data_IF_977855949801
#
_entry.id   IF_977855949801
#
_cell.length_a   1.000
_cell.length_b   1.000
_cell.length_c   1.000
_cell.angle_alpha   90.00
_cell.angle_beta   90.00
_cell.angle_gamma   90.00
#
_symmetry.space_group_name_H-M   'P 1'
#
loop_
_entity.id
_entity.type
_entity.pdbx_description
1 polymer ?
#
# COMPACT_ATOMS: atom_id res chain seq x y z
N UNK A 1 -16.18 -20.08 39.25
CA UNK A 1 -17.22 -19.86 37.72
C UNK A 1 -17.00 -20.78 37.00
N UNK A 2 -18.44 -21.00 36.82
CA UNK A 2 -18.51 -22.66 35.65
C UNK A 2 -18.83 -21.82 34.79
N UNK A 3 -17.99 -22.00 33.65
CA UNK A 3 -17.98 -22.11 32.07
C UNK A 3 -19.38 -22.08 31.34
N UNK A 4 -19.97 -21.24 31.27
CA UNK A 4 -21.50 -21.56 29.94
C UNK A 4 -20.87 -22.18 28.71
N UNK A 5 -21.87 -23.45 28.55
CA UNK A 5 -21.56 -23.93 27.11
C UNK A 5 -21.90 -23.18 26.14
N UNK A 6 -21.17 -22.85 25.02
CA UNK A 6 -21.11 -21.75 24.14
C UNK A 6 -22.55 -22.67 23.27
N UNK A 7 -23.07 -21.52 22.92
CA UNK A 7 -24.82 -21.71 22.12
C UNK A 7 -24.23 -22.49 20.68
N UNK A 8 -25.17 -23.71 20.74
CA UNK A 8 -24.76 -24.58 19.39
C UNK A 8 -25.06 -23.67 18.31
N UNK A 9 -24.59 -23.14 17.27
CA UNK A 9 -24.63 -22.49 15.94
C UNK A 9 -25.59 -22.88 15.68
N UNK A 10 -26.62 -22.02 15.29
CA UNK A 10 -27.65 -22.86 14.46
C UNK A 10 -27.62 -22.68 12.67
N UNK A 11 -28.20 -23.10 12.02
CA UNK A 11 -28.08 -23.58 10.92
C UNK A 11 -27.92 -22.86 9.71
N UNK A 12 -28.24 -21.27 9.89
CA UNK A 12 -28.28 -20.68 9.05
C UNK A 12 -26.80 -19.82 9.46
N UNK A 13 -25.84 -20.23 10.61
CA UNK A 13 -25.01 -19.45 11.04
C UNK A 13 -23.66 -20.03 9.72
N UNK A 14 -24.11 -21.92 9.98
CA UNK A 14 -23.13 -22.36 9.44
C UNK A 14 -22.94 -22.58 7.80
N UNK A 15 -24.19 -22.28 7.28
CA UNK A 15 -24.50 -21.99 5.62
C UNK A 15 -23.62 -20.58 5.74
N UNK A 16 -23.77 -19.51 6.53
CA UNK A 16 -23.01 -18.42 5.73
C UNK A 16 -21.73 -18.14 6.37
N UNK A 17 -21.07 -19.15 6.82
CA UNK A 17 -19.93 -19.53 7.48
C UNK A 17 -18.97 -19.93 5.71
N UNK A 18 -19.79 -20.97 5.40
CA UNK A 18 -19.53 -22.11 4.25
C UNK A 18 -19.33 -20.82 2.45
N UNK A 19 -20.25 -20.12 2.88
CA UNK A 19 -20.64 -19.30 1.78
C UNK A 19 -19.08 -17.75 2.05
N UNK A 20 -18.99 -18.09 2.80
CA UNK A 20 -17.85 -16.42 3.44
C UNK A 20 -16.68 -17.56 3.32
N UNK A 21 -16.89 -18.85 3.15
CA UNK A 21 -15.55 -19.70 2.95
C UNK A 21 -15.31 -19.55 1.50
N UNK A 22 -16.48 -19.87 0.25
CA UNK A 22 -16.59 -19.97 -0.85
C UNK A 22 -15.92 -18.85 -1.59
N UNK A 23 -16.17 -17.42 -0.94
CA UNK A 23 -15.99 -16.20 -1.48
C UNK A 23 -14.62 -15.66 -1.01
N UNK A 24 -13.66 -16.24 0.17
CA UNK A 24 -12.37 -16.63 0.04
C UNK A 24 -11.91 -17.11 -0.32
N UNK A 25 -12.34 -18.21 -1.35
CA UNK A 25 -11.03 -19.05 -2.16
C UNK A 25 -11.21 -18.54 -3.23
N UNK A 26 -12.38 -17.66 -3.69
CA UNK A 26 -12.64 -16.92 -5.05
C UNK A 26 -11.94 -15.57 -4.72
N UNK A 27 -12.03 -14.86 -3.92
CA UNK A 27 -10.73 -13.88 -3.59
C UNK A 27 -9.31 -14.20 -4.14
N UNK A 28 -8.69 -15.49 -3.14
CA UNK A 28 -7.57 -15.80 -3.56
C UNK A 28 -7.20 -16.00 -5.37
N UNK A 29 -8.16 -17.25 -5.88
CA UNK A 29 -8.02 -17.23 -7.21
C UNK A 29 -8.02 -16.44 -8.34
N UNK A 30 -8.76 -14.96 -7.85
CA UNK A 30 -9.32 -13.58 -8.78
C UNK A 30 -7.86 -13.16 -8.52
N UNK A 31 -6.83 -13.02 -7.13
CA UNK A 31 -5.95 -12.11 -7.39
C UNK A 31 -4.58 -13.17 -7.68
N UNK A 32 -5.29 -14.35 -7.32
CA UNK A 32 -3.65 -14.81 -7.67
C UNK A 32 -3.42 -14.89 -9.58
N UNK A 33 -4.72 -15.62 -10.16
CA UNK A 33 -4.64 -15.31 -11.70
C UNK A 33 -5.01 -13.59 -12.50
N UNK A 34 -4.82 -12.59 -11.08
CA UNK A 34 -5.14 -11.41 -11.96
C UNK A 34 -6.34 -11.32 -12.80
N UNK A 35 -7.51 -11.97 -12.65
CA UNK A 35 -8.47 -12.18 -13.34
C UNK A 35 -9.35 -10.66 -13.83
N UNK A 36 -8.93 -9.63 -12.77
CA UNK A 36 -9.75 -8.14 -12.88
C UNK A 36 -8.51 -7.08 -12.08
N UNK A 37 -8.72 -6.03 -12.55
CA UNK A 37 -8.37 -4.97 -11.71
C UNK A 37 -9.21 -5.25 -10.22
N UNK A 38 -7.88 -4.73 -8.99
CA UNK A 38 -7.75 -5.14 -7.64
C UNK A 38 -8.91 -4.49 -7.47
N UNK A 39 -9.77 -3.50 -7.53
CA UNK A 39 -10.96 -2.57 -7.28
C UNK A 39 -12.22 -3.23 -7.36
N UNK A 40 -12.32 -4.40 -8.79
CA UNK A 40 -13.64 -4.86 -9.33
C UNK A 40 -13.62 -6.07 -8.59
N UNK A 41 -12.10 -6.82 -8.28
CA UNK A 41 -12.09 -8.06 -7.88
C UNK A 41 -12.75 -7.66 -6.35
N UNK A 42 -12.74 -6.81 -5.32
CA UNK A 42 -12.72 -6.31 -4.14
C UNK A 42 -14.20 -6.58 -3.91
N UNK A 43 -14.86 -5.18 -4.89
CA UNK A 43 -16.21 -4.89 -5.21
C UNK A 43 -17.01 -6.31 -5.40
N UNK A 44 -16.64 -7.42 -6.09
CA UNK A 44 -17.52 -8.35 -6.24
C UNK A 44 -17.21 -9.42 -5.03
N UNK A 45 -16.93 -9.35 -4.17
CA UNK A 45 -16.21 -9.87 -2.48
C UNK A 45 -17.45 -8.95 -2.06
N UNK A 46 -17.37 -7.90 -2.13
CA UNK A 46 -18.02 -7.39 -0.96
C UNK A 46 -19.56 -7.52 -1.40
N UNK A 47 -19.88 -7.38 -2.80
CA UNK A 47 -21.42 -7.84 -3.46
C UNK A 47 -21.71 -9.19 -3.11
N UNK A 48 -21.05 -9.99 -2.98
CA UNK A 48 -20.93 -11.06 -2.71
C UNK A 48 -21.36 -11.73 -1.15
N UNK A 49 -20.64 -11.34 -0.56
CA UNK A 49 -20.81 -11.60 0.82
C UNK A 49 -22.02 -10.80 1.69
N UNK A 50 -22.22 -9.34 0.97
CA UNK A 50 -23.19 -8.75 1.46
C UNK A 50 -24.90 -9.50 0.66
N UNK A 51 -24.87 -9.61 -0.31
CA UNK A 51 -26.16 -10.23 -0.98
C UNK A 51 -26.37 -11.05 -0.18
N UNK A 52 -25.35 -12.43 0.18
CA UNK A 52 -25.09 -13.72 0.77
C UNK A 52 -25.31 -14.02 1.57
N UNK A 53 -24.37 -12.86 2.82
CA UNK A 53 -24.43 -13.36 4.29
C UNK A 53 -24.83 -12.06 4.91
N UNK A 54 -25.06 -10.74 4.32
CA UNK A 54 -24.65 -9.74 4.93
C UNK A 54 -26.21 -9.23 5.42
N UNK A 55 -26.30 -8.05 5.80
CA UNK A 55 -28.09 -7.58 6.42
C UNK A 55 -28.90 -7.64 4.76
N UNK A 56 -30.02 -8.21 4.96
CA UNK A 56 -31.14 -7.73 3.56
C UNK A 56 -32.40 -7.34 4.83
N UNK A 57 -32.38 -6.66 6.01
CA UNK A 57 -33.06 -5.94 6.55
C UNK A 57 -32.88 -4.27 6.32
N UNK A 58 -33.81 -3.80 5.76
CA UNK A 58 -33.65 -2.38 5.57
C UNK A 58 -33.26 -1.70 6.55
N UNK A 59 -33.68 -1.55 7.92
CA UNK A 59 -33.97 -0.99 9.06
C UNK A 59 -32.06 -1.20 9.56
N UNK A 60 -31.82 -2.17 9.37
CA UNK A 60 -30.23 -2.86 9.72
C UNK A 60 -29.03 -2.96 8.34
N UNK A 61 -29.22 -2.42 7.53
CA UNK A 61 -28.73 -2.24 6.34
C UNK A 61 -27.77 -0.99 6.55
N UNK A 62 -28.42 0.55 6.82
CA UNK A 62 -27.65 1.63 7.03
C UNK A 62 -26.92 0.84 8.24
N UNK A 63 -27.10 0.39 9.49
CA UNK A 63 -26.18 0.03 10.82
C UNK A 63 -25.40 -0.46 9.85
N UNK A 64 -25.02 -1.46 9.08
CA UNK A 64 -23.72 -2.38 8.33
C UNK A 64 -22.91 -1.28 8.06
N UNK A 65 -23.32 -0.26 7.44
CA UNK A 65 -22.10 0.97 6.71
C UNK A 65 -21.42 1.56 8.19
N UNK A 66 -22.04 1.66 8.24
CA UNK A 66 -21.84 2.82 10.02
C UNK A 66 -20.08 2.78 10.38
N UNK A 67 -19.68 0.98 10.50
CA UNK A 67 -18.44 0.35 10.57
C UNK A 67 -17.41 0.92 9.55
N UNK A 68 -18.10 0.73 8.70
CA UNK A 68 -16.84 1.52 7.20
C UNK A 68 -17.02 2.51 6.72
N UNK A 69 -17.95 3.35 7.37
CA UNK A 69 -18.24 5.00 6.44
C UNK A 69 -16.77 5.69 6.99
N UNK A 70 -16.27 5.73 8.25
CA UNK A 70 -15.24 6.44 8.73
C UNK A 70 -13.80 5.89 7.90
N UNK A 71 -13.87 5.10 7.43
CA UNK A 71 -12.48 4.22 6.18
C UNK A 71 -12.95 5.03 5.27
N UNK A 72 -14.03 4.46 4.44
CA UNK A 72 -14.53 5.14 3.12
C UNK A 72 -14.30 6.48 3.05
N UNK A 73 -14.76 7.61 3.91
CA UNK A 73 -14.61 9.05 4.08
C UNK A 73 -13.17 9.28 4.03
N UNK A 74 -12.39 8.54 4.65
CA UNK A 74 -10.75 8.68 5.16
C UNK A 74 -10.20 8.72 3.47
N UNK A 75 -10.62 7.58 2.79
CA UNK A 75 -10.25 7.19 1.81
C UNK A 75 -10.60 8.39 0.38
N UNK A 76 -11.93 8.84 0.67
CA UNK A 76 -12.50 10.38 -0.34
C UNK A 76 -11.24 11.54 -0.09
N UNK A 77 -11.25 11.56 1.15
CA UNK A 77 -10.76 12.85 1.77
C UNK A 77 -9.00 12.84 1.51
N UNK A 78 -8.51 11.38 1.36
CA UNK A 78 -7.03 11.15 1.33
C UNK A 78 -6.68 11.15 -0.06
N UNK A 79 -8.12 10.72 -1.22
CA UNK A 79 -8.06 11.19 -2.79
C UNK A 79 -8.13 12.60 -3.12
N UNK A 80 -8.75 12.92 -1.97
CA UNK A 80 -8.66 14.73 -2.72
C UNK A 80 -7.19 15.09 -2.63
N UNK A 81 -6.99 15.34 -1.37
CA UNK A 81 -5.49 15.50 -0.85
C UNK A 81 -4.66 15.05 -1.64
N UNK A 82 -4.73 13.48 -2.49
CA UNK A 82 -3.31 13.25 -3.43
C UNK A 82 -3.99 14.31 -4.23
N UNK A 83 -4.95 14.61 -5.11
CA UNK A 83 -4.96 15.19 -6.64
C UNK A 83 -4.68 16.73 -6.00
N UNK A 84 -4.88 17.39 -4.98
CA UNK A 84 -4.19 18.74 -4.61
C UNK A 84 -3.02 18.78 -4.36
N UNK A 85 -2.06 17.76 -4.24
CA UNK A 85 -1.06 17.90 -3.94
C UNK A 85 -0.14 17.93 -5.19
N UNK A 86 -0.75 16.58 -6.09
CA UNK A 86 -0.42 16.59 -7.73
C UNK A 86 -0.54 17.72 -8.69
N UNK A 87 -1.88 18.53 -8.52
CA UNK A 87 -2.48 19.75 -8.82
C UNK A 87 -1.42 20.98 -8.72
N UNK A 88 -0.66 20.95 -6.98
CA UNK A 88 -0.60 22.31 -6.89
C UNK A 88 1.16 21.67 -6.57
N UNK A 89 1.55 20.64 -7.36
CA UNK A 89 3.12 20.50 -7.94
C UNK A 89 3.98 20.71 -6.38
N UNK A 90 3.36 20.15 -5.39
CA UNK A 90 3.60 20.45 -4.01
C UNK A 90 5.15 19.41 -3.67
N UNK A 91 5.58 18.74 -4.50
CA UNK A 91 6.83 17.43 -4.05
C UNK A 91 8.02 17.80 -5.25
N UNK A 92 7.10 18.68 -6.73
CA UNK A 92 7.70 18.90 -7.43
C UNK A 92 9.59 19.49 -7.48
N UNK A 93 9.36 20.71 -6.69
CA UNK A 93 11.07 21.05 -5.77
C UNK A 93 11.21 20.07 -4.79
N UNK A 94 11.31 19.27 -4.57
CA UNK A 94 12.10 17.71 -4.04
C UNK A 94 12.71 16.82 -5.08
N UNK A 95 11.87 16.76 -5.73
CA UNK A 95 11.87 16.02 -6.86
C UNK A 95 12.94 16.30 -7.83
N UNK A 96 12.55 17.81 -8.10
CA UNK A 96 13.37 18.60 -9.16
C UNK A 96 15.36 18.64 -8.11
N UNK A 97 15.54 18.73 -7.29
CA UNK A 97 16.23 18.35 -6.27
C UNK A 97 17.05 17.74 -6.02
N UNK A 98 16.44 16.72 -5.96
CA UNK A 98 17.11 14.92 -6.16
C UNK A 98 17.93 14.55 -7.44
N UNK A 99 16.91 15.16 -8.52
CA UNK A 99 17.00 14.93 -10.21
C UNK A 99 18.32 15.38 -10.84
N UNK A 100 18.54 16.59 -9.76
CA UNK A 100 20.13 17.52 -10.02
C UNK A 100 21.04 16.32 -9.29
N UNK A 101 20.95 16.12 -8.34
CA UNK A 101 21.91 15.00 -7.88
C UNK A 101 22.85 13.91 -8.57
N UNK A 102 24.07 13.61 -8.70
CA UNK A 102 24.40 12.90 -9.05
C UNK A 102 23.66 11.34 -9.39
N UNK A 103 24.01 10.89 -10.58
CA UNK A 103 23.19 9.24 -10.59
C UNK A 103 23.43 8.52 -9.81
N UNK A 104 24.67 8.30 -8.76
CA UNK A 104 24.90 7.52 -8.15
C UNK A 104 24.14 7.95 -6.69
N UNK A 105 23.49 9.48 -6.17
CA UNK A 105 23.13 9.49 -5.45
C UNK A 105 21.47 9.80 -5.18
N UNK A 106 21.02 10.09 -6.54
CA UNK A 106 19.71 9.67 -7.13
C UNK A 106 19.05 8.07 -6.29
N UNK A 107 19.24 7.49 -6.65
CA UNK A 107 18.85 6.33 -6.02
C UNK A 107 18.41 6.38 -4.24
N UNK A 108 19.49 6.70 -3.87
CA UNK A 108 19.53 6.94 -1.78
C UNK A 108 18.48 7.83 -1.98
N UNK A 109 18.68 8.99 -2.53
CA UNK A 109 17.84 10.12 -2.43
C UNK A 109 16.82 10.05 -2.48
N UNK A 110 16.32 9.44 -3.40
CA UNK A 110 14.81 8.80 -3.32
C UNK A 110 14.30 7.91 -2.46
N UNK A 111 15.33 7.09 -1.84
CA UNK A 111 15.13 5.73 -1.12
C UNK A 111 14.13 6.61 0.47
N UNK A 112 15.15 7.71 0.38
CA UNK A 112 15.17 8.24 1.65
C UNK A 112 14.25 9.34 1.70
N UNK A 113 14.07 10.12 0.90
CA UNK A 113 12.75 11.06 0.97
C UNK A 113 11.81 10.59 0.87
N UNK A 114 11.58 9.33 0.39
CA UNK A 114 10.13 8.57 0.42
C UNK A 114 9.99 8.07 1.50
N UNK A 115 10.99 7.42 1.97
CA UNK A 115 10.50 6.70 3.37
C UNK A 115 10.34 7.76 4.52
N UNK A 116 10.83 8.84 4.69
CA UNK A 116 10.72 9.84 5.47
C UNK A 116 8.80 10.42 5.56
N UNK A 117 8.44 11.19 4.21
CA UNK A 117 7.51 11.38 3.47
C UNK A 117 6.67 10.44 4.10
N UNK A 118 6.61 9.48 3.44
CA UNK A 118 5.82 8.18 3.67
C UNK A 118 5.95 7.70 5.22
N UNK A 119 6.41 7.87 5.86
CA UNK A 119 6.49 7.58 7.18
C UNK A 119 5.44 8.57 8.58
N UNK A 120 5.27 9.81 7.60
CA UNK A 120 4.10 10.51 8.31
C UNK A 120 3.05 10.69 7.26
N UNK A 121 2.82 10.31 6.20
CA UNK A 121 1.72 10.17 5.67
C UNK A 121 1.48 8.29 4.90
N UNK A 122 0.82 8.27 3.79
CA UNK A 122 0.11 6.55 3.45
C UNK A 122 1.62 6.67 2.59
N UNK A 123 2.05 5.27 2.41
CA UNK A 123 2.77 4.92 1.54
C UNK A 123 2.31 4.73 -0.42
N UNK A 124 0.91 4.80 -0.38
CA UNK A 124 0.23 4.47 -1.96
C UNK A 124 0.05 5.95 -2.38
N UNK A 125 0.21 6.94 -1.35
CA UNK A 125 -0.09 8.47 -1.81
C UNK A 125 1.51 8.77 -2.42
N UNK A 126 2.79 8.80 -1.38
CA UNK A 126 3.72 9.31 -2.02
C UNK A 126 4.42 7.91 -2.79
N UNK A 127 4.24 7.01 -2.91
CA UNK A 127 4.07 6.24 -4.16
C UNK A 127 3.93 6.86 -5.38
N UNK A 128 2.40 7.30 -5.41
CA UNK A 128 1.82 7.24 -7.01
C UNK A 128 2.31 8.77 -6.82
N UNK A 129 2.39 9.82 -6.11
CA UNK A 129 2.84 11.13 -6.72
C UNK A 129 4.28 11.39 -7.48
N UNK A 130 5.64 10.02 -6.66
CA UNK A 130 7.02 9.99 -6.50
C UNK A 130 6.39 9.33 -8.33
N UNK A 131 6.11 8.31 -8.52
CA UNK A 131 5.84 7.53 -9.54
C UNK A 131 5.26 8.47 -10.86
N UNK A 132 4.81 9.30 -10.42
CA UNK A 132 3.91 10.00 -11.95
C UNK A 132 4.76 11.08 -11.97
N UNK A 133 5.59 11.76 -11.27
CA UNK A 133 6.78 12.92 -11.40
C UNK A 133 8.07 12.21 -12.15
N UNK A 134 8.24 10.93 -11.75
CA UNK A 134 9.34 9.90 -12.52
C UNK A 134 9.04 9.84 -13.58
N UNK A 135 7.78 9.41 -14.35
CA UNK A 135 7.09 9.11 -15.69
C UNK A 135 7.28 10.17 -16.16
N UNK A 136 6.78 11.09 -15.81
CA UNK A 136 7.06 12.86 -16.06
C UNK A 136 8.01 13.39 -16.67
N UNK A 137 9.56 13.05 -15.90
CA UNK A 137 10.63 13.03 -16.37
C UNK A 137 11.46 12.46 -17.26
N UNK A 138 10.56 10.66 -16.84
CA UNK A 138 10.94 10.15 -18.60
C UNK A 138 10.63 10.53 -19.85
N UNK A 139 9.12 11.38 -19.62
CA UNK A 139 8.61 11.55 -20.80
C UNK A 139 9.38 12.66 -21.73
N UNK A 140 9.80 13.65 -20.74
CA UNK A 140 10.43 14.85 -21.03
C UNK A 140 11.73 14.59 -21.73
N UNK A 141 12.24 13.09 -21.53
CA UNK A 141 13.60 13.24 -21.54
C UNK A 141 14.92 13.40 -20.51
N UNK A 142 14.67 13.72 -19.44
CA UNK A 142 15.49 14.30 -18.50
C UNK A 142 15.79 13.14 -17.93
N UNK A 143 15.20 12.10 -17.81
CA UNK A 143 15.80 10.42 -16.89
C UNK A 143 15.99 9.20 -18.53
N UNK A 144 16.30 8.38 -18.59
CA UNK A 144 16.28 6.94 -19.34
C UNK A 144 15.45 5.84 -18.78
N UNK A 145 14.57 5.11 -19.84
CA UNK A 145 14.50 3.88 -18.89
C UNK A 145 15.04 3.41 -17.98
N UNK A 146 15.89 2.93 -18.34
CA UNK A 146 16.47 1.66 -17.28
C UNK A 146 16.71 2.67 -16.23
N UNK A 147 17.01 4.31 -16.02
CA UNK A 147 16.33 4.84 -14.81
C UNK A 147 15.72 4.84 -14.35
N UNK A 148 14.94 5.15 -14.95
CA UNK A 148 12.98 5.24 -14.73
C UNK A 148 12.69 4.17 -13.41
N UNK A 149 13.11 2.67 -14.53
CA UNK A 149 12.83 1.49 -13.17
C UNK A 149 13.87 1.49 -12.10
N UNK A 150 15.22 1.66 -11.97
CA UNK A 150 15.67 2.38 -10.93
C UNK A 150 14.79 2.54 -9.71
N UNK A 151 14.52 3.80 -10.15
CA UNK A 151 14.02 5.01 -9.88
C UNK A 151 12.40 4.16 -9.30
N UNK A 152 11.79 3.43 -10.01
CA UNK A 152 10.56 2.89 -9.76
C UNK A 152 10.74 1.66 -8.24
N UNK A 153 11.53 1.20 -8.45
CA UNK A 153 11.96 0.16 -7.29
C UNK A 153 12.31 0.73 -6.34
N UNK A 154 13.26 2.12 -6.43
CA UNK A 154 13.52 2.75 -4.88
C UNK A 154 12.88 3.62 -4.33
N UNK A 155 11.67 3.68 -5.02
CA UNK A 155 10.18 4.82 -4.74
C UNK A 155 9.54 3.56 -3.97
N UNK A 156 8.95 2.78 -4.65
CA UNK A 156 8.49 1.75 -4.07
C UNK A 156 9.44 1.21 -2.52
N UNK A 157 10.16 0.34 -2.63
CA UNK A 157 10.83 0.22 -1.79
C UNK A 157 11.11 1.26 -0.29
N UNK A 158 11.04 2.62 -0.51
CA UNK A 158 11.13 3.28 -0.09
C UNK A 158 10.06 3.89 0.39
N UNK A 159 8.89 3.74 -0.39
CA UNK A 159 7.74 3.84 0.68
C UNK A 159 6.91 2.82 0.86
N UNK A 160 7.25 1.71 1.08
CA UNK A 160 6.67 0.39 1.93
C UNK A 160 7.85 -0.04 2.98
N UNK A 161 9.13 0.17 3.15
CA UNK A 161 10.22 -0.11 4.00
C UNK A 161 9.88 0.28 5.41
N UNK A 162 10.51 1.90 5.22
CA UNK A 162 10.45 2.87 6.42
C UNK A 162 9.26 3.02 7.40
N UNK A 163 8.20 3.42 5.99
CA UNK A 163 6.81 3.34 6.26
C UNK A 163 6.05 2.96 7.79
N UNK A 164 6.65 2.17 7.97
CA UNK A 164 6.06 1.02 9.39
C UNK A 164 6.81 2.23 10.53
N UNK A 165 7.00 3.01 10.34
CA UNK A 165 7.42 3.53 11.53
C UNK A 165 6.63 4.22 12.56
N UNK A 166 5.38 4.82 11.58
CA UNK A 166 4.26 5.39 12.21
C UNK A 166 3.06 4.38 11.81
N UNK A 167 1.57 4.32 12.54
CA UNK A 167 0.62 4.25 12.09
C UNK A 167 0.02 4.78 10.73
N UNK A 168 0.41 5.84 10.37
CA UNK A 168 -0.06 6.30 9.27
C UNK A 168 0.62 6.36 8.29
N UNK A 169 1.96 5.91 8.52
CA UNK A 169 2.63 4.95 7.27
C UNK A 169 2.05 3.55 7.08
N UNK A 170 1.06 2.61 7.20
CA UNK A 170 0.59 1.75 6.61
C UNK A 170 -0.90 1.53 7.27
N UNK A 171 -1.99 1.72 6.34
CA UNK A 171 -3.28 1.81 6.43
C UNK A 171 -3.49 0.74 7.62
N UNK A 172 -2.76 -0.66 7.27
CA UNK A 172 -3.13 -2.01 8.05
C UNK A 172 -3.12 -1.65 9.47
N UNK A 173 -1.94 -0.38 10.01
CA UNK A 173 -1.55 -0.10 11.52
C UNK A 173 -2.37 0.89 11.97
N UNK A 174 -3.32 1.98 11.22
CA UNK A 174 -4.56 2.80 11.19
C UNK A 174 -5.63 2.01 11.31
N UNK A 175 -5.93 1.21 10.66
CA UNK A 175 -6.71 0.42 11.08
C UNK A 175 -6.77 -0.25 12.30
N UNK A 176 -5.86 -0.84 12.95
CA UNK A 176 -5.49 -1.60 14.07
C UNK A 176 -6.13 -0.71 15.02
N UNK A 177 -5.51 0.81 14.85
CA UNK A 177 -5.84 1.96 16.83
C UNK A 177 -6.97 2.21 15.83
N UNK A 178 -7.76 1.87 15.41
CA UNK A 178 -9.41 2.75 14.84
C UNK A 178 -10.05 1.65 15.35
N UNK A 179 -9.62 0.22 15.52
CA UNK A 179 -10.48 -1.10 15.68
C UNK A 179 -10.76 -1.17 16.99
N UNK A 180 -11.98 -1.71 17.94
CA UNK A 180 -12.11 -2.16 19.12
C UNK A 180 -11.15 -2.89 19.72
N UNK A 181 -10.13 -3.47 18.59
CA UNK A 181 -9.07 -4.34 19.64
C UNK A 181 -7.94 -3.17 20.44
N UNK A 182 -7.83 -1.63 19.68
CA UNK A 182 -6.70 -0.76 20.78
C UNK A 182 -7.25 -0.67 21.53
N UNK A 183 -8.26 -0.20 22.33
CA UNK A 183 -8.48 -0.08 23.76
C UNK A 183 -8.16 -1.50 24.78
N UNK A 184 -8.91 -2.75 24.15
CA UNK A 184 -8.24 -3.91 24.73
C UNK A 184 -6.68 -4.15 25.05
N UNK A 185 -6.52 -3.93 24.21
CA UNK A 185 -4.79 -4.00 24.26
C UNK A 185 -3.81 -2.93 24.53
N UNK A 186 -4.65 -2.00 25.23
CA UNK A 186 -3.80 -0.28 25.31
C UNK A 186 -3.47 -0.28 24.52
N UNK A 187 -3.21 0.21 22.98
CA UNK A 187 -2.42 0.63 21.96
C UNK A 187 -2.44 1.71 21.84
N UNK A 188 -1.99 2.69 22.32
CA UNK A 188 -2.08 4.33 22.07
C UNK A 188 -0.82 4.54 20.80
N UNK A 189 -1.49 5.77 20.12
CA UNK A 189 -0.33 5.95 19.14
C UNK A 189 1.05 6.12 19.24
N UNK A 190 1.28 6.60 20.18
CA UNK A 190 2.82 6.72 20.45
C UNK A 190 3.22 5.42 21.00
N UNK A 191 2.73 4.54 21.78
CA UNK A 191 3.15 3.28 21.72
C UNK A 191 3.16 2.40 20.85
N UNK A 192 2.35 2.46 19.67
CA UNK A 192 2.62 2.24 18.27
C UNK A 192 3.99 2.40 17.45
N UNK A 193 3.91 3.50 17.61
CA UNK A 193 5.18 4.35 17.21
C UNK A 193 6.74 3.90 17.97
N UNK A 194 6.27 3.74 19.26
CA UNK A 194 7.64 2.90 19.84
C UNK A 194 8.03 1.53 19.65
N UNK A 195 7.40 0.61 19.56
CA UNK A 195 6.93 -0.40 18.80
C UNK A 195 7.50 -0.95 17.34
N UNK A 196 7.29 0.22 16.32
CA UNK A 196 7.42 0.05 15.58
C UNK A 196 8.82 0.76 15.11
N UNK A 197 9.91 1.66 15.65
CA UNK A 197 10.77 1.99 16.02
C UNK A 197 11.98 0.94 15.37
N UNK A 198 12.05 0.10 16.22
CA UNK A 198 13.41 -0.87 15.82
C UNK A 198 12.89 -1.50 14.82
N UNK A 199 11.92 -1.81 14.02
CA UNK A 199 11.44 -2.64 12.52
C UNK A 199 11.93 -1.57 11.48
N UNK A 200 11.36 -0.21 12.14
CA UNK A 200 11.87 0.61 10.84
C UNK A 200 13.08 0.90 10.33
N UNK A 201 13.99 0.80 11.98
CA UNK A 201 15.58 1.34 11.53
C UNK A 201 16.52 0.10 10.94
N UNK A 202 15.91 -1.04 11.45
CA UNK A 202 16.26 -2.24 10.26
C UNK A 202 15.63 -2.28 8.80
N UNK A 203 14.38 -2.37 8.70
CA UNK A 203 14.10 -1.91 7.35
C UNK A 203 14.62 -0.62 6.74
N UNK A 204 14.47 -0.01 6.87
CA UNK A 204 15.47 1.49 6.59
C UNK A 204 17.11 1.07 6.31
N UNK A 205 17.75 0.71 6.88
CA UNK A 205 18.93 0.34 6.87
C UNK A 205 18.78 -0.63 5.90
N UNK A 206 18.59 -1.53 6.34
CA UNK A 206 18.94 -3.38 5.09
C UNK A 206 18.10 -2.60 3.86
N UNK A 207 16.84 -1.93 3.86
CA UNK A 207 16.50 -1.59 2.61
C UNK A 207 17.71 -0.54 1.42
N UNK A 208 17.98 0.80 2.51
CA UNK A 208 18.69 0.99 1.65
C UNK A 208 20.11 0.59 1.59
N UNK A 209 20.80 -0.29 2.25
CA UNK A 209 21.79 -0.73 1.59
C UNK A 209 21.55 -1.38 0.33
N UNK A 210 20.42 -2.29 0.22
CA UNK A 210 20.00 -3.40 -0.73
C UNK A 210 19.70 -2.44 -2.26
N UNK A 211 19.52 -1.17 -2.14
CA UNK A 211 18.98 -0.12 -3.24
C UNK A 211 20.41 0.08 -3.64
N UNK A 212 21.06 0.80 -2.44
CA UNK A 212 22.43 1.06 -2.92
C UNK A 212 23.76 0.25 -3.30
N UNK A 213 23.25 -0.58 -2.82
CA UNK A 213 24.89 -1.77 -3.12
C UNK A 213 24.72 -3.14 -3.98
N UNK A 214 22.76 -3.72 -3.80
CA UNK A 214 22.08 -4.80 -5.05
C UNK A 214 22.09 -4.19 -6.14
N UNK A 215 21.01 -3.37 -5.58
CA UNK A 215 19.72 -3.15 -7.06
C UNK A 215 20.30 -2.81 -8.41
N UNK A 216 21.39 -1.75 -8.68
CA UNK A 216 22.06 -1.91 -9.93
C UNK A 216 23.01 -3.08 -10.31
N UNK A 217 23.78 -3.48 -9.27
CA UNK A 217 24.38 -4.83 -9.88
C UNK A 217 23.99 -6.25 -10.44
N UNK A 218 23.09 -6.48 -9.32
CA UNK A 218 21.96 -7.24 -8.98
C UNK A 218 20.78 -7.40 -10.74
N UNK A 219 20.70 -6.51 -10.69
CA UNK A 219 19.92 -5.73 -12.39
C UNK A 219 20.41 -6.10 -13.47
N UNK A 220 21.86 -5.64 -13.20
CA UNK A 220 22.88 -5.66 -14.38
C UNK A 220 23.14 -7.57 -14.55
N UNK A 221 23.28 -8.15 -13.94
CA UNK A 221 23.69 -9.44 -13.75
C UNK A 221 22.24 -10.43 -13.89
N UNK A 222 21.44 -9.46 -13.89
CA UNK A 222 19.91 -10.67 -13.82
C UNK A 222 19.37 -10.65 -15.68
N UNK A 223 19.95 -8.96 -16.20
CA UNK A 223 20.04 -8.49 -17.39
C UNK A 223 20.77 -9.51 -18.38
N UNK A 224 22.44 -9.58 -18.09
CA UNK A 224 23.29 -10.36 -18.59
C UNK A 224 23.00 -11.93 -19.14
N UNK A 225 21.97 -12.46 -17.51
CA UNK A 225 21.81 -13.81 -17.56
C UNK A 225 20.33 -14.16 -18.80
N UNK A 226 19.42 -12.98 -18.88
CA UNK A 226 18.54 -12.43 -19.72
C UNK A 226 17.19 -13.24 -19.36
N UNK A 227 17.43 -13.46 -17.71
CA UNK A 227 16.29 -13.26 -16.57
C UNK A 227 15.51 -11.91 -16.65
N UNK A 228 15.95 -10.81 -16.88
CA UNK A 228 14.70 -9.41 -16.99
C UNK A 228 15.49 -9.05 -18.37
N UNK A 229 14.83 -8.86 -19.17
CA UNK A 229 14.52 -7.78 -20.37
C UNK A 229 13.70 -6.22 -20.40
N UNK A 230 14.72 -5.38 -20.46
CA UNK A 230 14.24 -3.88 -20.55
C UNK A 230 12.63 -3.80 -21.21
N UNK A 231 11.78 -3.76 -21.15
CA UNK A 231 10.39 -3.44 -21.91
C UNK A 231 10.70 -2.34 -23.04
N UNK A 232 9.93 -2.71 -24.15
CA UNK A 232 10.02 -1.85 -25.32
C UNK A 232 9.58 0.20 -24.87
N UNK A 233 10.32 0.87 -25.33
CA UNK A 233 9.62 2.39 -25.35
C UNK A 233 8.07 2.24 -25.36
N UNK A 234 7.82 1.67 -26.31
CA UNK A 234 6.46 1.96 -26.65
C UNK A 234 5.72 1.65 -25.50
N UNK A 235 5.93 0.66 -24.32
CA UNK A 235 5.10 0.09 -23.58
C UNK A 235 5.08 0.90 -22.38
N UNK A 236 5.38 1.81 -22.21
CA UNK A 236 5.71 3.23 -21.40
C UNK A 236 4.76 4.26 -21.55
N UNK A 237 4.02 4.66 -22.64
CA UNK A 237 3.22 5.81 -23.35
C UNK A 237 2.19 5.24 -22.96
N UNK A 238 1.60 4.16 -22.52
CA UNK A 238 0.20 3.93 -22.08
C UNK A 238 -0.32 3.93 -20.40
#
# INVERSE_FOLDING_TARGET
MTARPAPKRNRQEKIKLVVQALIGIWLVAALALHLAEVGLIGLSVIILATSLCGVTDEHAIGKAFQEALPFTALLTVFFTVVAVIIEQHLFSPVIAFVLQAEPSAQLMLFYVFNGLLSAVSDNVFVGTVYINEAKAALTSGAISLKQFEMLAVAINTGTNLPSVATPNGQAAFLFLLTSALAPLVRLSYGRMVWMALPYTIVLALVGLLCVEYTLAPVTDLLTQWHWLTLPPLDAVEH
#
